data_IF_404304462100
#
_entry.id   IF_404304462100
#
_cell.length_a   1.000
_cell.length_b   1.000
_cell.length_c   1.000
_cell.angle_alpha   90.00
_cell.angle_beta   90.00
_cell.angle_gamma   90.00
#
_symmetry.space_group_name_H-M   'P 1'
#
loop_
_entity.id
_entity.type
_entity.pdbx_description
1 polymer ?
#
# COMPACT_ATOMS: atom_id res chain seq x y z
N UNK A 1 -56.14 53.45 38.92
CA UNK A 1 -56.11 53.27 37.39
C UNK A 1 -55.68 51.38 37.10
N UNK A 2 -56.59 50.91 36.62
CA UNK A 2 -56.29 49.81 35.76
C UNK A 2 -55.97 48.44 36.45
N UNK A 3 -56.06 47.36 36.28
CA UNK A 3 -57.32 46.92 35.76
C UNK A 3 -56.84 45.05 35.72
N UNK A 4 -57.47 44.48 35.68
CA UNK A 4 -57.88 42.74 35.04
C UNK A 4 -56.48 41.36 35.09
N UNK A 5 -57.44 40.61 35.93
CA UNK A 5 -56.70 39.23 35.27
C UNK A 5 -57.38 38.59 34.51
N UNK A 6 -57.15 37.66 33.67
CA UNK A 6 -56.56 35.96 34.36
C UNK A 6 -55.89 35.70 33.35
N UNK A 7 -55.52 34.07 33.62
CA UNK A 7 -55.44 32.79 32.94
C UNK A 7 -54.88 33.09 31.07
N UNK A 8 -53.95 31.69 31.21
CA UNK A 8 -54.46 30.06 31.07
C UNK A 8 -53.46 29.38 29.99
N UNK A 9 -52.73 28.20 30.33
CA UNK A 9 -52.39 27.37 29.40
C UNK A 9 -50.95 27.18 28.81
N UNK A 10 -50.86 26.18 28.24
CA UNK A 10 -49.62 25.52 26.98
C UNK A 10 -48.44 25.89 26.57
N UNK A 11 -47.02 25.63 26.30
CA UNK A 11 -47.07 23.94 26.13
C UNK A 11 -45.58 23.39 26.15
N UNK A 12 -45.63 22.05 26.56
CA UNK A 12 -44.54 21.47 26.12
C UNK A 12 -44.22 21.54 25.00
N UNK A 13 -42.38 21.84 25.26
CA UNK A 13 -42.18 21.27 23.42
C UNK A 13 -40.26 20.80 23.83
N UNK A 14 -40.10 19.80 24.20
CA UNK A 14 -39.29 18.58 24.49
C UNK A 14 -38.65 18.77 22.81
N UNK A 15 -37.55 19.95 23.14
CA UNK A 15 -36.76 19.29 21.59
C UNK A 15 -35.45 18.11 21.58
N UNK A 16 -36.60 17.31 21.12
CA UNK A 16 -35.81 16.27 20.35
C UNK A 16 -34.24 16.59 20.07
N UNK A 17 -33.42 16.03 20.87
CA UNK A 17 -32.16 15.65 20.13
C UNK A 17 -31.74 14.80 19.49
N UNK A 18 -32.44 15.05 18.02
CA UNK A 18 -32.36 14.03 17.23
C UNK A 18 -30.82 13.07 17.50
N UNK A 19 -31.07 11.90 18.20
CA UNK A 19 -30.01 11.11 18.04
C UNK A 19 -29.29 11.12 16.38
N UNK A 20 -28.41 11.62 16.16
CA UNK A 20 -27.11 11.28 14.98
C UNK A 20 -26.57 9.74 15.26
N UNK A 21 -27.78 8.48 14.75
CA UNK A 21 -27.39 7.28 14.20
C UNK A 21 -26.62 8.08 12.98
N UNK A 22 -25.18 8.36 13.44
CA UNK A 22 -24.44 8.56 12.07
C UNK A 22 -24.26 6.97 11.91
N UNK A 23 -24.63 6.62 10.63
CA UNK A 23 -24.65 5.44 9.57
C UNK A 23 -23.52 5.16 9.70
N UNK A 24 -22.96 4.12 10.50
CA UNK A 24 -21.61 3.06 10.46
C UNK A 24 -22.06 2.00 9.32
N UNK A 25 -21.89 2.59 8.18
CA UNK A 25 -21.58 1.68 7.37
C UNK A 25 -20.86 0.86 8.27
N UNK A 26 -20.93 -0.61 8.65
CA UNK A 26 -20.22 -1.09 9.16
C UNK A 26 -18.92 -2.27 7.44
N UNK A 27 -18.36 -1.05 7.29
CA UNK A 27 -16.92 -1.77 6.38
C UNK A 27 -16.48 -2.53 7.24
N UNK A 28 -16.26 -4.17 6.86
CA UNK A 28 -15.88 -4.98 7.49
C UNK A 28 -14.20 -4.38 8.17
N UNK A 29 -13.74 -3.60 7.46
CA UNK A 29 -12.66 -2.90 8.28
C UNK A 29 -12.46 -2.39 9.69
N UNK A 30 -12.04 -3.29 10.21
CA UNK A 30 -11.58 -2.76 12.04
C UNK A 30 -10.52 -1.84 11.73
N UNK A 31 -10.64 -0.40 12.49
CA UNK A 31 -9.29 0.34 12.34
C UNK A 31 -8.40 0.03 13.53
N UNK A 32 -6.81 0.48 13.16
CA UNK A 32 -5.67 -0.05 13.54
C UNK A 32 -4.96 0.68 14.33
N UNK A 33 -4.54 1.13 15.47
CA UNK A 33 -3.41 2.41 15.71
C UNK A 33 -2.33 2.10 15.07
N UNK A 34 -1.58 3.47 14.70
CA UNK A 34 -0.61 3.85 13.79
C UNK A 34 -0.81 5.30 13.07
N UNK A 35 0.14 5.94 12.85
CA UNK A 35 0.37 6.97 12.43
C UNK A 35 1.52 7.21 11.49
N UNK A 36 2.17 6.06 10.49
CA UNK A 36 3.16 5.50 9.93
C UNK A 36 2.96 5.61 8.23
N UNK A 37 3.43 6.06 7.52
CA UNK A 37 2.77 5.83 5.91
C UNK A 37 4.47 5.36 5.42
N UNK A 38 4.37 4.29 4.44
CA UNK A 38 4.94 3.75 3.70
C UNK A 38 5.65 4.16 2.28
N UNK A 39 6.21 4.28 2.17
CA UNK A 39 6.74 5.57 0.47
C UNK A 39 7.93 4.53 0.06
N UNK A 40 8.33 5.36 -1.07
CA UNK A 40 9.71 4.59 -1.90
C UNK A 40 10.75 5.57 -1.29
N UNK A 41 11.93 5.34 -0.72
CA UNK A 41 13.19 6.20 -0.80
C UNK A 41 13.34 6.76 -1.91
N UNK A 42 13.36 6.01 -3.20
CA UNK A 42 13.35 6.93 -4.34
C UNK A 42 12.56 7.49 -4.80
N UNK A 43 10.99 7.58 -4.73
CA UNK A 43 10.38 8.09 -5.61
C UNK A 43 9.51 8.58 -4.72
N UNK A 44 9.43 9.71 -3.54
CA UNK A 44 8.48 9.44 -2.81
C UNK A 44 6.86 10.47 -3.50
N UNK A 45 6.28 9.94 -2.86
CA UNK A 45 4.90 10.34 -3.50
C UNK A 45 4.18 11.17 -2.58
N UNK A 46 4.61 11.85 -1.55
CA UNK A 46 4.05 12.80 -0.70
C UNK A 46 4.95 13.11 0.20
N UNK A 47 5.11 14.83 0.59
CA UNK A 47 6.06 14.88 1.36
C UNK A 47 5.31 14.59 2.95
N UNK A 48 4.20 14.77 3.09
CA UNK A 48 3.39 14.77 4.08
C UNK A 48 1.90 14.41 3.98
N UNK A 49 2.04 12.90 4.19
CA UNK A 49 0.38 12.25 3.83
C UNK A 49 -0.45 13.00 5.16
N UNK A 50 -1.41 13.17 5.18
CA UNK A 50 -2.32 13.55 5.99
C UNK A 50 -3.60 12.48 6.74
N UNK A 51 -3.93 12.73 7.70
CA UNK A 51 -5.01 11.82 8.07
C UNK A 51 -4.67 10.07 7.59
N UNK A 52 -3.77 10.07 7.96
CA UNK A 52 -2.97 8.35 7.39
C UNK A 52 -4.21 7.42 8.98
N UNK A 53 -4.96 6.30 8.03
CA UNK A 53 -5.48 5.89 9.07
C UNK A 53 -5.55 4.55 8.55
N UNK A 54 -4.98 3.61 9.68
CA UNK A 54 -5.09 2.02 9.49
C UNK A 54 -5.80 1.20 9.48
N UNK A 55 -6.05 -0.17 9.32
CA UNK A 55 -7.03 -1.10 9.14
C UNK A 55 -5.93 -1.94 9.68
N UNK A 56 -6.83 -3.04 10.07
CA UNK A 56 -6.44 -4.40 10.78
C UNK A 56 -5.98 -5.23 9.38
N UNK A 57 -4.85 -5.97 9.49
CA UNK A 57 -4.97 -6.63 8.07
C UNK A 57 -5.92 -8.07 8.54
N UNK A 58 -6.01 -8.39 7.06
CA UNK A 58 -6.71 -9.97 6.88
C UNK A 58 -6.15 -10.85 5.73
N UNK A 59 -6.56 -11.73 4.90
CA UNK A 59 -6.41 -12.60 3.96
C UNK A 59 -6.74 -11.58 3.22
N UNK A 60 -6.53 -11.59 1.98
CA UNK A 60 -6.69 -10.86 0.67
C UNK A 60 -7.91 -11.31 0.22
N UNK A 61 -8.35 -12.35 0.22
CA UNK A 61 -9.84 -12.49 -0.19
C UNK A 61 -10.81 -11.66 0.66
N UNK A 62 -10.62 -11.54 1.66
CA UNK A 62 -11.65 -11.05 3.02
C UNK A 62 -11.49 -9.42 2.59
N UNK A 63 -10.29 -9.30 2.20
CA UNK A 63 -9.57 -7.88 2.05
C UNK A 63 -10.38 -7.08 0.63
N UNK A 64 -10.32 -7.99 -0.61
CA UNK A 64 -10.67 -7.46 -1.94
C UNK A 64 -12.15 -7.08 -1.86
N UNK A 65 -13.30 -7.32 -1.45
CA UNK A 65 -14.58 -7.02 -1.09
C UNK A 65 -14.77 -5.92 -0.18
N UNK A 66 -13.92 -5.26 0.06
CA UNK A 66 -14.17 -3.87 0.87
C UNK A 66 -12.77 -3.29 0.42
N UNK A 67 -12.40 -3.35 -0.60
CA UNK A 67 -11.43 -2.28 -1.34
C UNK A 67 -12.17 -1.09 -2.20
N UNK A 68 -11.69 -0.19 -2.35
CA UNK A 68 -12.40 1.08 -3.41
C UNK A 68 -12.24 0.44 -4.26
N UNK A 69 -13.55 0.89 -5.31
CA UNK A 69 -13.52 0.41 -6.83
C UNK A 69 -12.32 0.47 -7.68
N UNK A 70 -11.52 1.39 -7.99
CA UNK A 70 -10.01 1.50 -8.13
C UNK A 70 -8.95 0.51 -8.09
N UNK A 71 -9.12 -0.05 -6.94
CA UNK A 71 -8.00 -1.03 -5.87
C UNK A 71 -8.58 -2.68 -6.46
N UNK A 72 -10.34 -2.47 -6.17
CA UNK A 72 -10.80 -4.19 -6.45
C UNK A 72 -10.58 -4.16 -7.95
N UNK A 73 -10.91 -3.68 -8.94
CA UNK A 73 -10.63 -3.70 -10.16
C UNK A 73 -9.46 -4.19 -10.64
N UNK A 74 -8.38 -3.87 -9.55
CA UNK A 74 -6.91 -4.23 -9.79
C UNK A 74 -5.88 -4.92 -9.06
N UNK A 75 -6.90 -5.64 -7.97
CA UNK A 75 -6.23 -6.86 -7.37
C UNK A 75 -6.40 -8.33 -7.42
N UNK A 76 -5.27 -8.77 -8.06
CA UNK A 76 -4.69 -10.20 -8.84
C UNK A 76 -3.85 -10.75 -7.62
N UNK A 77 -4.51 -11.80 -7.18
CA UNK A 77 -3.48 -12.74 -5.83
C UNK A 77 -2.32 -13.21 -6.48
N UNK A 78 -1.05 -13.41 -6.41
CA UNK A 78 0.26 -14.05 -7.18
C UNK A 78 -0.08 -14.95 -7.49
N UNK A 79 0.20 -15.97 -7.90
CA UNK A 79 0.23 -17.28 -8.22
C UNK A 79 1.35 -17.78 -7.15
N UNK A 80 1.10 -18.52 -6.20
CA UNK A 80 2.62 -18.64 -5.03
C UNK A 80 2.99 -19.73 -5.74
N UNK A 81 2.85 -20.76 -7.09
CA UNK A 81 3.85 -21.56 -7.35
C UNK A 81 5.19 -20.96 -7.71
N UNK A 82 4.91 -19.71 -8.36
CA UNK A 82 5.91 -19.11 -9.03
C UNK A 82 6.48 -18.22 -8.06
N UNK A 83 6.39 -18.39 -6.90
CA UNK A 83 7.49 -17.50 -6.11
C UNK A 83 8.37 -18.73 -5.83
N UNK A 84 10.03 -17.93 -5.77
CA UNK A 84 10.99 -18.65 -5.29
C UNK A 84 11.46 -19.11 -3.50
N UNK A 85 10.49 -19.27 -3.19
CA UNK A 85 10.18 -19.70 -1.98
C UNK A 85 8.46 -20.21 -1.46
N UNK A 86 8.54 -21.35 -0.37
CA UNK A 86 7.24 -21.30 0.37
C UNK A 86 6.85 -20.37 0.83
N UNK A 87 5.44 -19.96 0.34
CA UNK A 87 4.98 -18.96 1.08
C UNK A 87 3.41 -19.55 2.28
N UNK A 88 3.92 -19.17 3.13
CA UNK A 88 3.53 -19.97 4.63
C UNK A 88 2.33 -18.64 5.26
N UNK A 89 2.66 -17.17 4.86
CA UNK A 89 1.80 -16.31 5.43
C UNK A 89 1.54 -15.26 3.84
N UNK A 90 0.45 -14.92 4.22
CA UNK A 90 -0.36 -14.41 2.92
C UNK A 90 -1.42 -13.18 4.15
N UNK A 91 -0.83 -11.78 3.84
CA UNK A 91 -1.61 -10.99 4.29
C UNK A 91 -2.04 -9.24 3.45
N UNK A 92 -3.36 -8.82 3.44
CA UNK A 92 -3.46 -7.50 2.95
C UNK A 92 -3.72 -6.43 3.86
N UNK A 93 -2.50 -5.20 4.08
CA UNK A 93 -3.51 -3.78 4.73
C UNK A 93 -3.57 -2.97 3.99
N UNK A 94 -5.07 -2.23 4.13
CA UNK A 94 -5.36 -1.21 3.48
C UNK A 94 -4.85 -0.03 4.53
N UNK A 95 -4.61 0.93 3.90
CA UNK A 95 -4.44 2.24 4.67
C UNK A 95 -4.91 3.56 3.66
N UNK A 96 -5.78 4.09 4.73
CA UNK A 96 -6.56 5.51 3.79
C UNK A 96 -5.40 6.54 4.39
N UNK A 97 -5.40 7.69 3.59
CA UNK A 97 -4.69 9.09 3.28
C UNK A 97 -5.08 9.87 2.77
N UNK A 98 -4.96 11.45 3.21
CA UNK A 98 -5.22 12.36 2.23
C UNK A 98 -3.91 12.95 1.35
N UNK A 99 -3.66 13.33 0.51
CA UNK A 99 -2.68 14.24 -0.44
C UNK A 99 -3.19 14.73 -1.07
N UNK A 100 -2.13 16.05 -1.59
CA UNK A 100 -2.33 16.93 -2.48
C UNK A 100 -3.31 18.42 -1.61
N UNK A 101 -3.40 19.21 -2.26
CA UNK A 101 -4.01 20.47 -2.06
C UNK A 101 -5.77 20.34 -1.53
N UNK A 102 -6.02 19.57 -2.47
CA UNK A 102 -7.90 18.80 -2.13
C UNK A 102 -7.96 17.58 -1.14
N UNK A 103 -7.05 17.37 -0.64
CA UNK A 103 -6.83 16.39 0.54
C UNK A 103 -7.95 15.08 0.31
N UNK A 104 -8.28 15.01 -0.98
CA UNK A 104 -8.65 13.62 -1.49
C UNK A 104 -8.62 12.64 -0.84
N UNK A 105 -9.29 11.45 -0.41
CA UNK A 105 -9.13 10.66 0.54
C UNK A 105 -8.75 9.64 -0.92
N UNK A 106 -7.26 8.82 -0.42
CA UNK A 106 -6.91 7.86 -1.23
C UNK A 106 -6.01 6.75 -0.62
N UNK A 107 -5.96 5.61 -1.42
CA UNK A 107 -5.63 4.41 -0.27
C UNK A 107 -4.31 3.87 -0.70
N UNK A 108 -3.71 3.15 0.06
CA UNK A 108 -2.58 2.28 -0.31
C UNK A 108 -2.67 0.70 0.33
N UNK A 109 -2.70 -0.26 -0.48
CA UNK A 109 -2.65 -2.25 -0.44
C UNK A 109 -1.19 -2.04 -0.18
N UNK A 110 -1.30 -3.18 0.47
CA UNK A 110 -0.06 -3.92 0.87
C UNK A 110 -0.65 -5.30 0.83
N UNK A 111 -0.13 -6.28 0.10
CA UNK A 111 -0.25 -7.82 -0.35
C UNK A 111 1.62 -8.26 -0.07
N UNK A 112 1.34 -9.09 1.23
CA UNK A 112 2.40 -9.36 1.89
C UNK A 112 2.51 -10.97 1.53
N UNK A 113 3.31 -11.83 0.92
CA UNK A 113 3.86 -13.03 1.14
C UNK A 113 4.79 -13.54 1.35
N UNK A 114 4.85 -14.23 2.67
CA UNK A 114 6.39 -14.26 3.35
C UNK A 114 6.34 -16.10 3.62
N UNK A 115 7.63 -15.96 3.44
CA UNK A 115 8.38 -17.43 4.14
C UNK A 115 8.29 -17.29 5.61
N UNK A 116 7.65 -18.15 6.66
CA UNK A 116 7.74 -17.88 8.25
C UNK A 116 6.92 -16.70 8.74
N UNK A 117 6.61 -16.60 10.07
CA UNK A 117 5.93 -16.14 10.82
C UNK A 117 6.33 -14.64 11.87
N UNK A 118 7.84 -14.54 11.78
CA UNK A 118 8.33 -13.96 12.36
C UNK A 118 8.71 -12.50 11.82
N UNK A 119 9.53 -11.38 12.59
CA UNK A 119 9.68 -10.60 12.39
C UNK A 119 11.54 -10.09 12.63
N UNK A 120 12.82 -9.48 12.85
CA UNK A 120 12.83 -9.12 11.00
C UNK A 120 12.37 -10.21 10.18
N UNK A 121 11.72 -9.86 8.99
CA UNK A 121 11.86 -10.91 8.20
C UNK A 121 13.15 -10.59 7.06
N UNK A 122 13.37 -11.84 8.41
CA UNK A 122 15.63 -12.16 7.77
C UNK A 122 14.72 -13.59 6.79
N UNK A 123 13.91 -13.75 6.23
CA UNK A 123 13.26 -14.70 5.78
C UNK A 123 12.85 -14.21 4.44
N UNK A 124 12.44 -15.20 3.13
CA UNK A 124 12.20 -14.77 2.00
C UNK A 124 10.92 -13.72 1.73
N UNK A 125 10.49 -13.02 1.41
CA UNK A 125 9.18 -12.37 0.89
C UNK A 125 8.98 -12.12 -0.36
N UNK A 126 7.83 -11.55 -0.56
CA UNK A 126 7.37 -10.61 -1.58
C UNK A 126 5.95 -9.82 -1.92
N UNK A 127 6.44 -8.59 -1.54
CA UNK A 127 5.59 -7.68 -1.59
C UNK A 127 5.35 -6.77 -2.44
N UNK A 128 3.67 -6.45 -2.63
CA UNK A 128 2.90 -6.18 -3.79
C UNK A 128 2.62 -4.80 -3.18
N UNK A 129 3.08 -3.51 -2.98
CA UNK A 129 2.15 -2.30 -2.94
C UNK A 129 1.50 -1.37 -3.89
N UNK A 130 0.37 -1.11 -3.56
CA UNK A 130 -0.30 -0.37 -4.85
C UNK A 130 -0.67 1.03 -3.95
N UNK A 131 -0.16 2.10 -4.55
CA UNK A 131 -0.85 3.56 -4.11
C UNK A 131 -1.63 4.22 -4.86
N UNK A 132 -2.56 4.58 -4.66
CA UNK A 132 -3.31 5.40 -5.41
C UNK A 132 -2.93 6.95 -5.55
N UNK A 133 -2.51 7.23 -6.86
CA UNK A 133 -1.52 8.79 -7.13
C UNK A 133 -2.25 9.36 -8.24
N UNK A 134 -2.65 10.50 -8.52
CA UNK A 134 -2.96 11.09 -9.66
C UNK A 134 -1.75 11.73 -10.83
N UNK A 135 -0.75 11.89 -10.41
CA UNK A 135 0.71 11.70 -10.91
C UNK A 135 1.34 10.68 -11.00
N UNK A 136 1.90 10.41 -11.95
CA UNK A 136 3.35 9.61 -12.35
C UNK A 136 4.43 9.87 -11.51
N UNK A 137 4.73 9.02 -10.67
CA UNK A 137 6.21 9.75 -9.65
C UNK A 137 7.32 9.41 -10.27
N UNK A 138 7.07 8.41 -11.39
CA UNK A 138 8.40 7.84 -12.09
C UNK A 138 8.57 8.62 -13.51
N UNK A 139 7.42 9.91 -13.71
CA UNK A 139 7.53 10.56 -14.88
C UNK A 139 9.22 11.39 -15.25
N UNK A 140 9.79 11.80 -13.99
CA UNK A 140 10.62 12.27 -14.35
C UNK A 140 12.35 11.34 -14.10
N UNK A 141 11.89 10.03 -14.23
CA UNK A 141 13.22 9.13 -13.69
C UNK A 141 13.51 8.95 -15.13
N UNK A 142 15.44 9.73 -15.14
CA UNK A 142 16.01 9.11 -16.17
C UNK A 142 17.14 7.65 -16.01
N UNK A 143 17.21 6.68 -16.53
CA UNK A 143 18.06 5.63 -16.41
C UNK A 143 19.18 6.01 -16.36
N UNK A 144 19.98 5.84 -15.29
CA UNK A 144 21.68 5.93 -15.88
C UNK A 144 22.38 5.46 -16.87
N UNK A 145 23.39 6.01 -17.96
CA UNK A 145 23.58 5.24 -18.61
C UNK A 145 24.63 4.10 -18.41
N UNK A 146 25.24 4.27 -17.31
CA UNK A 146 25.37 2.70 -16.74
C UNK A 146 24.94 1.35 -16.47
N UNK A 147 23.34 1.71 -16.30
CA UNK A 147 22.92 0.64 -15.86
C UNK A 147 22.50 0.47 -14.59
N UNK A 148 23.19 1.56 -13.51
CA UNK A 148 23.70 1.96 -12.65
C UNK A 148 22.65 2.39 -11.39
N UNK A 149 22.44 2.40 -9.92
CA UNK A 149 21.71 3.23 -9.21
C UNK A 149 22.64 3.65 -8.51
N UNK A 150 22.17 4.89 -8.02
CA UNK A 150 23.42 5.76 -6.97
C UNK A 150 24.09 5.37 -5.99
N UNK A 151 23.94 3.58 -5.84
CA UNK A 151 24.94 2.98 -4.99
C UNK A 151 25.42 1.87 -5.67
N UNK A 152 25.15 1.87 -7.13
CA UNK A 152 26.30 1.53 -7.83
C UNK A 152 25.67 -0.45 -7.88
N UNK A 153 24.47 0.04 -7.43
CA UNK A 153 23.17 -1.54 -7.72
C UNK A 153 23.17 -1.87 -9.18
N UNK A 154 22.51 -2.62 -9.82
CA UNK A 154 22.13 -2.66 -10.74
C UNK A 154 20.86 -2.20 -11.02
N UNK A 155 20.88 -1.56 -12.31
CA UNK A 155 19.23 -0.90 -12.14
C UNK A 155 18.64 -1.10 -13.69
N UNK A 156 17.63 -2.15 -13.84
CA UNK A 156 17.33 -2.13 -15.37
C UNK A 156 16.07 -1.90 -15.35
N UNK A 157 15.78 -1.35 -16.60
CA UNK A 157 14.65 -0.49 -17.05
C UNK A 157 13.96 -1.01 -18.43
N UNK A 158 13.10 -1.78 -18.45
CA UNK A 158 12.43 -2.31 -19.22
C UNK A 158 11.00 -1.92 -19.43
N UNK A 159 10.52 -2.37 -20.66
CA UNK A 159 9.32 -1.99 -21.05
C UNK A 159 8.02 -3.27 -20.51
N UNK A 160 7.36 -3.01 -19.52
CA UNK A 160 6.30 -3.92 -19.20
C UNK A 160 5.05 -3.95 -20.64
N UNK A 161 4.92 -2.80 -21.03
CA UNK A 161 4.11 -2.96 -21.96
C UNK A 161 4.70 -2.13 -23.01
N UNK A 162 3.89 -1.77 -24.41
CA UNK A 162 4.58 -0.58 -25.09
C UNK A 162 4.26 0.92 -24.38
N UNK A 163 3.39 1.00 -23.45
CA UNK A 163 3.36 2.54 -22.67
C UNK A 163 4.06 2.62 -20.83
N UNK A 164 4.00 1.00 -20.55
CA UNK A 164 4.25 1.33 -19.45
C UNK A 164 6.11 1.27 -19.19
N UNK A 165 6.80 1.92 -18.45
CA UNK A 165 8.33 1.83 -18.43
C UNK A 165 8.17 1.02 -16.74
N UNK A 166 8.55 0.09 -16.69
CA UNK A 166 9.01 -0.50 -15.80
C UNK A 166 11.02 -0.52 -14.73
N UNK A 167 10.43 -0.25 -13.79
CA UNK A 167 12.31 0.25 -13.44
C UNK A 167 12.51 -1.15 -12.29
N UNK A 168 13.91 -1.84 -12.36
CA UNK A 168 14.06 -2.57 -11.27
C UNK A 168 15.58 -2.83 -10.64
N UNK A 169 15.79 -2.87 -9.62
CA UNK A 169 16.66 -2.00 -8.67
C UNK A 169 17.11 -3.44 -8.08
N UNK A 170 18.06 -3.83 -8.74
CA UNK A 170 18.43 -5.38 -8.11
C UNK A 170 20.14 -4.79 -7.05
N UNK A 171 20.06 -5.36 -5.70
CA UNK A 171 21.07 -4.96 -5.08
C UNK A 171 22.18 -6.18 -5.70
N UNK A 172 23.10 -5.72 -5.77
CA UNK A 172 24.48 -6.42 -5.93
C UNK A 172 25.63 -5.99 -4.86
N UNK A 173 25.60 -4.79 -4.31
CA UNK A 173 26.13 -4.25 -3.59
C UNK A 173 26.03 -4.13 -1.94
N UNK A 174 26.82 -4.05 -1.17
CA UNK A 174 26.72 -3.84 0.42
C UNK A 174 26.25 -2.45 0.66
N UNK A 175 25.48 -2.19 -0.28
CA UNK A 175 24.64 -0.67 0.18
C UNK A 175 23.43 -0.61 -1.02
N UNK A 176 22.19 0.11 -0.57
CA UNK A 176 21.20 -0.23 -0.69
C UNK A 176 19.86 1.08 -0.77
N UNK A 177 19.05 1.19 -1.47
CA UNK A 177 17.95 2.23 -0.58
C UNK A 177 17.19 1.20 0.11
N UNK A 178 16.43 1.57 1.12
CA UNK A 178 15.78 1.14 2.24
C UNK A 178 14.32 1.30 1.96
N UNK A 179 13.89 -0.22 1.86
CA UNK A 179 12.73 -0.60 1.71
C UNK A 179 11.51 -0.52 2.80
N UNK A 180 10.40 -0.08 2.59
CA UNK A 180 9.83 0.46 4.22
C UNK A 180 8.38 -0.93 3.42
N UNK A 181 7.98 -1.37 4.69
CA UNK A 181 6.47 -1.99 4.50
C UNK A 181 5.73 -1.84 5.93
N UNK A 182 4.65 -1.95 5.76
CA UNK A 182 3.75 -2.40 7.15
C UNK A 182 3.40 -3.63 7.66
N UNK A 183 3.65 -3.94 9.02
CA UNK A 183 3.54 -5.11 9.66
C UNK A 183 2.50 -4.67 11.08
N UNK A 184 1.53 -5.54 11.44
CA UNK A 184 0.51 -5.56 12.49
C UNK A 184 1.40 -6.03 13.70
N UNK A 185 1.21 -5.20 15.02
CA UNK A 185 1.58 -6.11 16.05
C UNK A 185 0.47 -6.11 16.70
N UNK A 186 0.02 -7.34 16.75
CA UNK A 186 -0.87 -7.74 17.73
C UNK A 186 -1.30 -7.53 19.19
N UNK A 187 0.03 -6.82 20.28
CA UNK A 187 -0.26 -7.06 21.85
C UNK A 187 -0.26 -6.03 21.34
N UNK A 188 0.48 -4.81 20.33
CA UNK A 188 -0.28 -3.40 20.45
C UNK A 188 -1.56 -2.76 19.88
N UNK A 189 -2.06 -3.46 18.93
CA UNK A 189 -3.07 -3.36 18.04
C UNK A 189 -3.00 -1.91 17.47
N UNK A 190 -1.42 -2.05 16.84
CA UNK A 190 -0.99 -1.19 16.18
C UNK A 190 -0.24 -1.74 15.00
N UNK A 191 -0.26 -0.60 13.58
CA UNK A 191 0.43 -1.07 12.08
C UNK A 191 1.77 0.00 12.28
N UNK A 192 2.78 -0.72 11.79
CA UNK A 192 4.39 -0.10 12.67
C UNK A 192 4.64 -0.46 10.77
N UNK A 193 5.89 0.26 10.70
CA UNK A 193 6.74 0.07 9.27
C UNK A 193 7.70 -1.19 9.92
N UNK A 194 8.38 -1.86 9.00
CA UNK A 194 9.58 -2.59 9.20
C UNK A 194 10.34 -1.67 7.74
N UNK A 195 11.44 -1.96 8.30
CA UNK A 195 12.71 -1.52 7.79
C UNK A 195 13.70 -2.21 7.36
N UNK A 196 13.94 -2.57 5.91
CA UNK A 196 14.78 -3.46 5.39
C UNK A 196 15.40 -3.32 4.19
N UNK A 197 16.68 -4.09 3.50
CA UNK A 197 16.87 -4.07 2.31
C UNK A 197 16.10 -4.85 1.12
N UNK A 198 15.76 -4.99 0.19
CA UNK A 198 15.02 -6.13 -0.88
C UNK A 198 15.65 -5.22 -1.96
N UNK A 199 15.57 -5.95 -2.81
CA UNK A 199 15.20 -5.96 -4.49
C UNK A 199 13.84 -5.05 -4.59
N UNK A 200 14.11 -4.29 -5.41
CA UNK A 200 12.86 -3.64 -5.29
C UNK A 200 12.22 -3.37 -7.20
N UNK A 201 10.89 -2.93 -7.56
CA UNK A 201 10.15 -3.02 -8.71
C UNK A 201 9.16 -1.81 -8.35
N UNK A 202 9.47 -0.92 -9.31
CA UNK A 202 8.64 0.46 -9.57
C UNK A 202 7.89 0.16 -11.05
N UNK A 203 6.97 0.92 -10.93
CA UNK A 203 6.29 0.95 -12.65
C UNK A 203 4.98 2.09 -11.87
N UNK A 204 4.18 2.80 -12.78
CA UNK A 204 2.63 3.66 -12.67
C UNK A 204 1.74 3.01 -13.97
N UNK A 205 0.50 3.12 -13.45
CA UNK A 205 -0.27 2.79 -14.25
C UNK A 205 -1.33 2.89 -13.74
N UNK A 206 -2.13 3.73 -15.01
CA UNK A 206 -3.49 4.68 -14.49
C UNK A 206 -3.70 5.09 -13.31
N UNK A 207 -3.13 5.78 -12.40
CA UNK A 207 -3.46 6.58 -11.47
C UNK A 207 -2.73 5.25 -9.73
N UNK A 208 -2.34 4.17 -10.25
CA UNK A 208 -1.64 3.53 -9.24
C UNK A 208 -0.05 3.69 -9.39
N UNK A 209 0.44 3.68 -8.57
CA UNK A 209 1.70 3.30 -8.32
C UNK A 209 1.96 1.98 -7.82
N UNK A 210 2.79 1.00 -8.10
CA UNK A 210 3.25 0.11 -8.32
C UNK A 210 4.55 -0.08 -7.35
N UNK A 211 4.68 -0.50 -6.23
CA UNK A 211 6.27 -0.93 -5.80
C UNK A 211 6.32 -2.01 -5.32
N UNK A 212 6.91 -2.98 -5.88
CA UNK A 212 6.90 -4.12 -5.40
C UNK A 212 8.22 -4.42 -4.60
N UNK A 213 8.81 -5.21 -3.30
CA UNK A 213 10.04 -5.60 -2.90
C UNK A 213 9.99 -7.18 -2.86
N UNK A 214 11.10 -7.85 -3.13
CA UNK A 214 11.31 -9.35 -2.56
C UNK A 214 12.59 -9.32 -1.92
N UNK A 215 13.02 -10.54 -0.73
CA UNK A 215 14.05 -10.93 -1.07
C UNK A 215 14.11 -12.43 -0.72
N UNK A 216 15.30 -12.85 -1.04
CA UNK A 216 15.30 -14.36 -1.30
C UNK A 216 16.30 -15.16 -0.47
N UNK A 217 17.05 -14.73 0.61
CA UNK A 217 18.06 -14.88 1.40
C UNK A 217 19.59 -14.82 0.90
N UNK A 218 19.73 -14.49 -0.57
CA UNK A 218 20.70 -14.38 -1.63
C UNK A 218 20.86 -12.72 -2.01
N UNK A 219 22.04 -12.29 -2.03
CA UNK A 219 22.36 -11.26 -2.45
C UNK A 219 23.27 -11.48 -3.82
N UNK A 220 23.45 -12.38 -3.89
CA UNK A 220 24.00 -12.91 -5.28
C UNK A 220 23.39 -12.41 -6.84
N UNK A 221 23.67 -11.69 -7.88
CA UNK A 221 23.17 -11.61 -8.84
C UNK A 221 22.69 -12.91 -9.24
N UNK A 222 21.46 -13.09 -9.31
CA UNK A 222 20.84 -14.53 -10.42
C UNK A 222 19.78 -13.94 -11.38
N UNK A 223 20.14 -13.89 -12.68
CA UNK A 223 19.25 -13.15 -13.78
C UNK A 223 18.17 -14.30 -13.76
N UNK A 224 18.32 -15.82 -13.84
CA UNK A 224 17.16 -16.12 -13.65
C UNK A 224 15.91 -16.02 -12.48
N UNK A 225 16.05 -15.68 -11.19
CA UNK A 225 15.48 -15.20 -10.00
C UNK A 225 14.94 -14.04 -10.64
N UNK A 226 15.57 -13.17 -10.95
CA UNK A 226 14.84 -11.96 -11.40
C UNK A 226 14.15 -11.81 -12.51
N UNK A 227 14.43 -12.32 -13.73
CA UNK A 227 13.92 -12.32 -14.55
C UNK A 227 12.24 -13.82 -14.49
N UNK A 228 12.24 -14.85 -13.60
CA UNK A 228 10.87 -14.60 -13.12
C UNK A 228 10.30 -13.83 -12.38
N UNK A 229 10.81 -13.02 -11.19
CA UNK A 229 10.05 -12.13 -10.17
C UNK A 229 9.56 -10.91 -11.23
N UNK A 230 10.60 -10.29 -12.78
CA UNK A 230 9.95 -9.93 -13.77
C UNK A 230 8.16 -10.70 -14.16
N UNK A 231 8.62 -11.13 -14.41
CA UNK A 231 7.66 -12.09 -15.22
C UNK A 231 6.48 -12.08 -13.93
N UNK A 232 6.63 -12.17 -12.87
CA UNK A 232 5.14 -12.54 -11.81
C UNK A 232 5.00 -10.53 -11.87
N UNK A 233 5.36 -9.92 -12.04
CA UNK A 233 5.35 -8.17 -12.30
C UNK A 233 4.37 -8.17 -12.94
N UNK A 234 4.85 -9.04 -14.85
CA UNK A 234 3.92 -8.66 -15.65
C UNK A 234 2.45 -9.41 -15.88
N UNK A 235 2.52 -10.63 -14.82
CA UNK A 235 1.27 -11.01 -14.56
C UNK A 235 0.07 -10.90 -13.68
N UNK A 236 0.91 -9.22 -12.92
CA UNK A 236 -0.23 -8.52 -12.26
C UNK A 236 -1.20 -7.50 -12.86
N UNK A 237 -0.64 -6.78 -14.21
CA UNK A 237 -0.73 -6.40 -14.89
C UNK A 237 -1.53 -6.78 -16.29
N UNK A 238 -0.73 -7.59 -16.83
CA UNK A 238 -0.74 -8.75 -18.61
C UNK A 238 -2.52 -9.22 -18.56
N UNK A 239 -3.80 -9.12 -18.00
CA UNK A 239 -5.03 -9.41 -18.23
C UNK A 239 -6.15 -7.93 -18.88
N UNK A 240 -5.52 -7.01 -19.18
CA UNK A 240 -6.15 -6.02 -19.95
C UNK A 240 -6.23 -5.91 -21.18
N UNK A 241 -6.02 -7.38 -22.24
CA UNK A 241 -6.02 -7.56 -23.36
C UNK A 241 -7.79 -8.23 -23.48
#
# INVERSE_FOLDING_TARGET
>A
MRNFRPKVVSSLAVSLFLLLVGCSSSTGLVKASGDVFAQSEIHRLTQDPENVKHYRPMSIQEMTPLLPSSLQSRIKPVDKTKLPFPVEKEMAYLVSFASGSEKVPRHQLQLTYAQGNEVPITENFFIVRMTETDENPLAHVKPSASGLDSFGNVMRVESLTDDITFYHHIITTNSSYVYNFYKYDDKNQAVNLIVTNAHEMEFYDQGIFYHLAYHTGSTQLDLTLHDQMVALAKDLISVRS
#
